data_IF_122709675507
#
_entry.id   IF_122709675507
#
_cell.length_a   1.000
_cell.length_b   1.000
_cell.length_c   1.000
_cell.angle_alpha   90.00
_cell.angle_beta   90.00
_cell.angle_gamma   90.00
#
_symmetry.space_group_name_H-M   'P 1'
#
loop_
_entity.id
_entity.type
_entity.pdbx_description
1 polymer ?
#
# COMPACT_ATOMS: atom_id res chain seq x y z
N UNK A 1 -7.97 -11.45 14.28
CA UNK A 1 -6.20 -11.12 13.58
C UNK A 1 -6.42 -10.25 13.26
N UNK A 2 -5.66 -9.21 12.70
CA UNK A 2 -5.31 -7.99 11.88
C UNK A 2 -3.95 -8.49 11.37
N UNK A 3 -3.68 -7.69 9.85
CA UNK A 3 -2.42 -7.60 9.23
C UNK A 3 -2.36 -6.10 8.81
N UNK A 4 -1.43 -5.45 8.67
CA UNK A 4 -1.15 -4.00 8.24
C UNK A 4 0.12 -4.50 6.86
N UNK A 5 -0.19 -3.77 5.85
CA UNK A 5 0.42 -3.49 5.12
C UNK A 5 0.85 -1.71 4.79
N UNK A 6 2.00 -1.89 4.90
CA UNK A 6 3.06 -0.49 5.02
C UNK A 6 4.46 -0.75 4.36
N UNK A 7 5.38 0.42 3.48
CA UNK A 7 3.78 1.26 2.59
C UNK A 7 3.44 0.65 1.79
N UNK A 8 2.49 1.05 1.19
CA UNK A 8 1.74 0.90 -0.16
C UNK A 8 2.37 0.92 -1.13
N UNK A 9 3.46 -0.33 -1.73
CA UNK A 9 4.11 0.03 -3.08
C UNK A 9 3.14 -0.91 -4.24
N UNK A 10 3.67 -0.34 -5.62
CA UNK A 10 3.38 -0.95 -6.37
C UNK A 10 2.65 -2.14 -6.20
N UNK A 11 1.96 -3.07 -6.80
CA UNK A 11 1.77 -4.76 -6.82
C UNK A 11 1.15 -4.77 -5.61
N UNK A 12 1.57 -4.85 -4.27
CA UNK A 12 0.67 -4.63 -3.44
C UNK A 12 -0.66 -4.54 -3.08
N UNK A 13 -1.50 -3.99 -4.02
CA UNK A 13 -3.03 -4.05 -3.92
C UNK A 13 -3.27 -5.48 -4.04
N UNK A 14 -2.73 -6.37 -4.29
CA UNK A 14 -2.88 -7.45 -4.46
C UNK A 14 -2.88 -8.55 -3.46
N UNK A 15 -2.22 -8.05 -1.82
CA UNK A 15 -2.11 -8.18 -0.91
C UNK A 15 -3.60 -8.92 -0.27
N UNK A 16 -4.48 -7.36 0.23
CA UNK A 16 -5.14 -8.42 0.38
C UNK A 16 -6.39 -9.30 0.30
N UNK A 17 -6.65 -8.98 -1.03
CA UNK A 17 -7.37 -10.17 -1.53
C UNK A 17 -6.44 -11.57 -1.47
N UNK A 18 -5.21 -11.89 -1.13
CA UNK A 18 -4.62 -12.82 -0.92
C UNK A 18 -4.67 -13.12 0.81
N UNK A 19 -5.17 -12.46 1.57
CA UNK A 19 -5.60 -12.54 2.97
C UNK A 19 -6.42 -12.82 3.01
N UNK A 20 -7.39 -12.97 2.22
CA UNK A 20 -8.85 -13.47 2.45
C UNK A 20 -8.90 -14.95 3.05
N UNK A 21 -9.99 -14.90 4.47
CA UNK A 21 -10.05 -16.00 4.91
C UNK A 21 -8.60 -15.97 6.09
N UNK A 22 -7.61 -15.23 6.25
CA UNK A 22 -6.24 -15.70 6.89
C UNK A 22 -6.73 -14.64 7.63
N UNK A 23 -7.13 -13.25 7.59
CA UNK A 23 -6.91 -12.36 8.32
C UNK A 23 -8.41 -11.67 8.40
N UNK A 24 -9.09 -11.28 9.39
CA UNK A 24 -10.48 -10.39 9.95
C UNK A 24 -10.38 -9.23 9.07
N UNK A 25 -9.29 -8.41 9.33
CA UNK A 25 -9.26 -7.55 8.95
C UNK A 25 -7.81 -6.60 8.27
N UNK A 26 -7.68 -5.87 7.26
CA UNK A 26 -6.23 -5.45 6.50
C UNK A 26 -6.40 -4.24 6.86
N UNK A 27 -5.15 -3.67 7.51
CA UNK A 27 -4.93 -2.08 7.55
C UNK A 27 -4.09 -1.87 6.87
N UNK A 28 -4.30 -1.02 5.97
CA UNK A 28 -3.51 -0.04 4.73
C UNK A 28 -2.45 0.66 5.08
N UNK A 29 -1.12 1.17 5.32
CA UNK A 29 -0.61 2.55 5.82
C UNK A 29 0.36 3.23 5.00
N UNK A 30 -0.40 4.64 4.30
CA UNK A 30 0.33 5.09 3.89
C UNK A 30 1.76 5.39 3.40
N UNK A 31 1.89 5.34 5.04
CA UNK A 31 3.74 5.60 5.43
C UNK A 31 4.34 6.99 4.94
N UNK A 32 3.96 7.96 5.88
CA UNK A 32 4.05 9.25 5.66
C UNK A 32 5.29 9.54 6.24
N UNK A 33 6.06 8.80 6.28
CA UNK A 33 7.63 8.71 7.16
C UNK A 33 8.45 8.67 6.01
N UNK A 34 9.83 9.84 5.93
CA UNK A 34 10.46 9.87 5.18
C UNK A 34 11.43 8.46 5.41
N UNK A 35 11.19 7.67 6.14
CA UNK A 35 12.40 6.80 5.92
C UNK A 35 12.27 5.82 5.04
N UNK A 36 11.49 5.84 4.26
CA UNK A 36 10.45 4.75 3.19
C UNK A 36 11.42 5.43 1.91
N UNK A 37 11.45 6.74 2.27
CA UNK A 37 11.87 7.56 0.08
C UNK A 37 13.16 6.89 -0.26
N UNK A 38 13.82 6.32 0.63
CA UNK A 38 14.57 5.44 0.31
C UNK A 38 14.59 4.46 -0.76
N UNK A 39 13.68 3.77 -0.37
CA UNK A 39 13.72 2.07 -0.93
C UNK A 39 12.84 2.82 -2.25
N UNK A 40 11.66 3.78 -2.50
CA UNK A 40 11.21 4.40 -3.54
C UNK A 40 11.92 4.96 -4.83
N UNK A 41 13.18 5.74 -4.12
CA UNK A 41 14.39 6.02 -5.08
C UNK A 41 14.74 4.57 -5.44
N UNK A 42 15.17 3.95 -4.78
CA UNK A 42 16.24 2.97 -4.88
C UNK A 42 15.54 2.31 -6.55
N UNK A 43 14.33 2.22 -5.90
CA UNK A 43 13.55 1.29 -7.18
C UNK A 43 12.92 1.96 -7.99
N UNK A 44 13.21 3.09 -8.59
CA UNK A 44 12.62 4.05 -9.60
C UNK A 44 11.24 4.09 -8.89
N UNK A 45 10.52 4.32 -7.71
CA UNK A 45 8.92 4.14 -7.54
C UNK A 45 8.58 5.53 -7.29
N UNK A 46 9.10 6.70 -7.45
CA UNK A 46 8.78 7.92 -7.35
C UNK A 46 8.00 8.63 -7.77
N UNK A 47 7.20 7.99 -8.47
CA UNK A 47 5.82 8.40 -9.41
C UNK A 47 5.00 7.78 -7.90
N UNK A 48 5.13 6.93 -7.65
CA UNK A 48 3.79 6.45 -6.49
C UNK A 48 4.20 7.11 -4.96
N UNK A 49 4.98 8.13 -4.67
CA UNK A 49 5.27 8.66 -3.91
C UNK A 49 4.27 10.40 -3.31
N UNK A 50 3.47 9.87 -4.62
CA UNK A 50 2.22 11.37 -5.04
C UNK A 50 0.73 11.14 -4.70
N UNK A 51 -0.05 12.21 -3.59
CA UNK A 51 -0.79 12.08 -3.42
C UNK A 51 -2.08 11.25 -3.79
N UNK A 52 -1.55 11.57 -5.31
CA UNK A 52 -2.52 11.00 -6.68
C UNK A 52 -2.42 9.61 -6.71
N UNK A 53 -1.39 9.27 -6.46
CA UNK A 53 -1.40 7.29 -6.15
C UNK A 53 -1.92 6.75 -5.15
N UNK A 54 -1.84 7.41 -4.27
CA UNK A 54 -2.76 6.89 -2.74
C UNK A 54 -3.66 7.31 -3.10
N UNK A 55 -4.76 7.98 -3.67
CA UNK A 55 -5.94 8.28 -3.36
C UNK A 55 -6.62 7.04 -4.75
N UNK A 56 -6.04 6.58 -5.83
CA UNK A 56 -6.25 6.26 -7.05
C UNK A 56 -5.95 4.40 -5.99
N UNK A 57 -5.26 4.05 -5.29
CA UNK A 57 -4.79 2.65 -4.73
C UNK A 57 -6.10 2.74 -3.62
N UNK A 58 -6.28 4.04 -2.91
CA UNK A 58 -7.47 3.55 -2.19
C UNK A 58 -9.17 3.54 -2.92
N UNK A 59 -8.93 4.02 -4.11
CA UNK A 59 -10.03 4.03 -4.41
C UNK A 59 -10.69 2.63 -5.43
N UNK A 60 -8.96 1.80 -5.39
CA UNK A 60 -9.31 0.86 -6.32
C UNK A 60 -9.50 -0.65 -5.32
N UNK A 61 -8.48 -0.27 -3.71
CA UNK A 61 -8.96 -1.53 -2.69
C UNK A 61 -10.87 -1.10 -2.30
N UNK A 62 -11.04 -0.02 -1.97
CA UNK A 62 -12.10 0.10 -1.91
C UNK A 62 -13.50 -0.81 -2.99
N UNK A 63 -13.12 -0.60 -4.00
CA UNK A 63 -13.62 -1.40 -4.91
C UNK A 63 -13.93 -3.14 -4.68
N UNK A 64 -12.79 -3.28 -4.06
CA UNK A 64 -12.36 -5.10 -4.61
C UNK A 64 -13.04 -5.80 -3.43
#
# INVERSE_FOLDING_TARGET
>A
TYVMIAPILPEAEKLPRRLAGKADRVLIDKLNYHHADAIYRRYQLEYAMTQKFFTEKKTELSKA
#
